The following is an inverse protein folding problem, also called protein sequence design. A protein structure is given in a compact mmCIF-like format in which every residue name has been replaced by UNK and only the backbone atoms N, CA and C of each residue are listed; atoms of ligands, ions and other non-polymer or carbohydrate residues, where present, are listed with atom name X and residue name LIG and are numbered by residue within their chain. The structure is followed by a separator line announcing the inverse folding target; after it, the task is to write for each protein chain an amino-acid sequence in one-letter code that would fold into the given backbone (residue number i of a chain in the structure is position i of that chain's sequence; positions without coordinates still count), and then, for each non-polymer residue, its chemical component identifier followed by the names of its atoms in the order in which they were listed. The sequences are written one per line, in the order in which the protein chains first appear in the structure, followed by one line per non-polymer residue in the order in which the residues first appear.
data_IF_208657297823
#
_entry.id   IF_208657297823
#
_cell.length_a   1.000
_cell.length_b   1.000
_cell.length_c   1.000
_cell.angle_alpha   90.00
_cell.angle_beta   90.00
_cell.angle_gamma   90.00
#
_symmetry.space_group_name_H-M   'P 1'
#
loop_
_entity.id
_entity.type
_entity.pdbx_description
1 polymer ?
#
# COMPACT_ATOMS: atom_id res chain seq x y z
N UNK A 1 12.28 -25.57 0.84
CA UNK A 1 13.93 -24.71 0.90
C UNK A 1 13.81 -24.14 1.90
N UNK A 2 15.60 -23.87 2.13
CA UNK A 2 15.69 -22.78 3.06
C UNK A 2 15.99 -20.91 2.94
N UNK A 3 14.96 -20.40 3.38
CA UNK A 3 14.66 -18.69 2.74
C UNK A 3 15.03 -18.09 4.05
N UNK A 4 15.70 -17.05 3.44
CA UNK A 4 15.78 -15.74 4.07
C UNK A 4 14.61 -14.52 3.93
N UNK A 5 13.44 -14.68 4.84
CA UNK A 5 12.56 -13.25 4.65
C UNK A 5 12.78 -12.07 5.11
N UNK A 6 12.40 -10.72 3.63
CA UNK A 6 12.47 -9.40 4.58
C UNK A 6 11.28 -8.82 4.47
N UNK A 7 11.02 -8.47 5.14
CA UNK A 7 9.52 -7.60 5.23
C UNK A 7 9.36 -6.65 6.13
N UNK A 8 8.64 -5.76 6.00
CA UNK A 8 7.91 -4.65 7.60
C UNK A 8 6.62 -4.65 7.54
N UNK A 9 5.61 -3.50 6.90
CA UNK A 9 4.41 -4.01 6.97
C UNK A 9 3.94 -4.91 6.97
N UNK A 10 2.19 -4.77 7.06
CA UNK A 10 1.17 -5.59 7.28
C UNK A 10 0.69 -6.48 5.44
N UNK A 11 1.23 -5.84 4.91
CA UNK A 11 1.23 -6.34 3.31
C UNK A 11 2.11 -7.37 3.35
N UNK A 12 3.74 -7.52 4.03
CA UNK A 12 4.11 -8.78 4.06
C UNK A 12 3.94 -9.47 4.93
N UNK A 13 3.00 -9.41 5.73
CA UNK A 13 2.82 -10.88 6.69
C UNK A 13 2.19 -11.62 6.04
N UNK A 14 1.26 -12.06 5.09
CA UNK A 14 1.04 -12.95 4.81
C UNK A 14 1.78 -13.68 3.90
N UNK A 15 2.98 -12.90 3.17
CA UNK A 15 3.97 -13.76 2.66
C UNK A 15 5.12 -14.76 3.37
N UNK A 16 5.05 -14.03 4.66
CA UNK A 16 6.00 -14.68 5.07
C UNK A 16 5.22 -16.01 6.21
N UNK A 17 3.82 -15.85 6.41
CA UNK A 17 2.95 -16.72 6.88
C UNK A 17 2.76 -18.14 5.79
N UNK A 18 2.38 -17.93 4.57
CA UNK A 18 2.47 -18.83 3.42
C UNK A 18 3.45 -19.10 2.90
N UNK A 19 4.90 -19.17 2.99
CA UNK A 19 6.01 -19.53 3.05
C UNK A 19 6.37 -20.65 4.23
N UNK A 20 5.33 -20.28 5.44
CA UNK A 20 6.11 -21.44 6.79
C UNK A 20 4.80 -22.24 6.38
N UNK A 21 3.81 -21.95 5.81
CA UNK A 21 2.64 -22.91 5.59
C UNK A 21 2.89 -23.67 4.78
N UNK A 22 3.77 -23.33 3.68
CA UNK A 22 4.12 -24.15 2.46
C UNK A 22 5.44 -25.16 2.99
N UNK A 23 5.43 -25.25 4.34
CA UNK A 23 6.70 -26.20 5.00
C UNK A 23 7.75 -25.78 4.75
N UNK A 24 8.03 -24.93 4.57
CA UNK A 24 9.81 -23.98 4.18
C UNK A 24 10.42 -23.68 5.30
N UNK A 25 11.63 -24.00 5.29
CA UNK A 25 12.09 -23.03 6.35
C UNK A 25 12.60 -21.41 6.47
N UNK A 26 12.12 -21.12 7.16
CA UNK A 26 12.39 -19.73 6.90
C UNK A 26 13.69 -19.82 8.22
N UNK A 27 15.19 -19.85 8.04
CA UNK A 27 16.63 -19.30 8.28
C UNK A 27 16.39 -18.23 8.75
N UNK A 28 16.02 -17.04 8.32
CA UNK A 28 16.09 -15.68 8.82
C UNK A 28 14.87 -14.46 8.21
N UNK A 29 14.41 -14.08 9.47
CA UNK A 29 13.77 -12.96 9.25
C UNK A 29 14.33 -11.49 9.13
N UNK A 30 14.32 -10.46 8.10
CA UNK A 30 14.88 -9.25 8.32
C UNK A 30 13.96 -8.23 8.16
N UNK A 31 13.80 -6.84 9.15
CA UNK A 31 12.64 -6.62 9.24
C UNK A 31 13.42 -4.96 9.88
N UNK A 32 12.52 -3.66 9.45
CA UNK A 32 13.19 -2.49 10.49
C UNK A 32 12.55 -2.91 12.02
N UNK A 33 13.88 -1.94 12.07
CA UNK A 33 13.51 -1.71 13.68
C UNK A 33 12.20 -1.47 14.69
N UNK A 34 11.83 -1.73 15.91
CA UNK A 34 10.79 -1.08 16.09
C UNK A 34 10.65 0.50 15.99
N UNK A 35 9.29 0.99 16.13
CA UNK A 35 8.99 2.22 15.81
C UNK A 35 8.16 3.14 16.86
N UNK A 36 8.13 4.15 16.95
CA UNK A 36 7.24 4.67 17.58
C UNK A 36 5.91 4.81 17.02
N UNK A 37 4.42 4.23 17.22
CA UNK A 37 3.25 4.23 16.71
C UNK A 37 2.55 4.33 17.76
N UNK A 38 1.15 4.81 16.89
CA UNK A 38 -0.05 5.52 17.42
C UNK A 38 0.11 6.72 18.20
N UNK A 39 -1.33 7.11 18.70
CA UNK A 39 -0.82 8.25 19.73
C UNK A 39 -0.30 7.65 21.12
N UNK A 40 0.44 6.80 21.58
CA UNK A 40 0.69 7.02 22.96
C UNK A 40 2.19 6.91 22.77
N UNK A 41 2.82 7.21 21.39
CA UNK A 41 4.53 6.91 21.31
C UNK A 41 5.29 6.00 21.80
N UNK A 42 4.42 5.07 22.20
CA UNK A 42 5.23 3.73 22.43
C UNK A 42 6.02 3.21 21.12
N UNK A 43 7.02 2.71 21.90
CA UNK A 43 8.16 1.43 20.80
C UNK A 43 7.15 0.15 20.26
N UNK A 44 6.87 -0.02 19.35
CA UNK A 44 6.22 -1.35 18.72
C UNK A 44 7.08 -1.60 17.73
N UNK A 45 6.90 -2.80 17.35
CA UNK A 45 7.97 -3.83 16.95
C UNK A 45 6.76 -3.71 15.39
N UNK A 46 7.58 -3.80 14.17
CA UNK A 46 6.80 -3.88 12.99
C UNK A 46 6.08 -5.40 12.92
N UNK A 47 4.91 -5.34 11.89
CA UNK A 47 3.65 -6.18 11.80
C UNK A 47 4.90 -7.51 11.70
N UNK A 48 5.77 -7.55 10.59
CA UNK A 48 6.73 -8.64 10.41
C UNK A 48 7.32 -9.27 11.53
N UNK A 49 8.19 -8.36 12.85
CA UNK A 49 8.42 -8.90 13.51
C UNK A 49 7.69 -9.27 14.89
N UNK A 50 6.63 -9.17 15.02
CA UNK A 50 5.52 -9.36 15.53
C UNK A 50 5.22 -10.54 15.02
N UNK A 51 4.87 -11.27 13.51
CA UNK A 51 4.76 -12.64 13.24
C UNK A 51 5.42 -13.46 13.34
N UNK A 52 6.98 -12.95 12.79
CA UNK A 52 7.96 -13.79 12.98
C UNK A 52 8.26 -14.35 14.33
N UNK A 53 8.01 -13.30 15.51
CA UNK A 53 8.01 -13.88 16.98
C UNK A 53 7.25 -14.97 16.98
N UNK A 54 5.72 -14.40 17.06
CA UNK A 54 4.64 -15.58 17.49
C UNK A 54 5.05 -16.95 16.24
N UNK A 55 5.48 -17.08 15.58
CA UNK A 55 6.00 -18.35 14.73
C UNK A 55 7.34 -18.95 15.03
N UNK A 56 7.96 -18.43 16.23
CA UNK A 56 9.40 -18.69 16.44
C UNK A 56 10.66 -18.42 16.05
N UNK A 57 10.68 -17.34 15.02
CA UNK A 57 11.44 -17.44 13.86
C UNK A 57 12.73 -16.34 14.09
N UNK A 58 13.70 -16.67 13.63
CA UNK A 58 14.92 -15.62 14.07
C UNK A 58 14.70 -14.55 13.53
N UNK A 59 14.79 -13.39 14.16
CA UNK A 59 14.81 -11.66 13.27
C UNK A 59 15.90 -10.97 13.50
N UNK A 60 16.15 -10.43 12.66
CA UNK A 60 17.38 -9.03 12.58
C UNK A 60 16.87 -7.80 12.22
N UNK A 61 16.77 -6.81 13.02
CA UNK A 61 16.27 -5.62 13.04
C UNK A 61 17.57 -5.12 11.59
N UNK A 62 17.22 -4.23 10.99
CA UNK A 62 17.89 -3.89 10.13
C UNK A 62 17.25 -2.85 9.29
N UNK A 63 17.30 -1.34 8.89
CA UNK A 63 17.33 -0.06 8.08
C UNK A 63 18.18 -0.20 6.97
N UNK A 64 20.25 -0.69 7.31
CA UNK A 64 21.02 -0.95 6.53
C UNK A 64 21.45 -2.12 6.20
N UNK A 65 21.99 -2.45 5.30
CA UNK A 65 22.96 -3.55 4.77
C UNK A 65 24.41 -4.04 5.46
N UNK A 66 24.59 -3.59 6.93
CA UNK A 66 26.08 -3.07 7.76
C UNK A 66 26.44 -4.90 7.82
N UNK A 67 27.87 -4.91 7.62
CA UNK A 67 28.48 -5.85 7.74
C UNK A 67 28.33 -6.87 8.59
N UNK A 68 27.51 -6.95 9.58
CA UNK A 68 26.94 -7.47 10.44
C UNK A 68 26.05 -8.26 10.26
N UNK A 69 24.91 -7.52 9.44
CA UNK A 69 23.65 -7.85 8.90
C UNK A 69 23.67 -8.72 8.03
N UNK A 70 24.80 -8.35 6.57
CA UNK A 70 25.28 -9.45 6.00
C UNK A 70 26.15 -10.95 6.47
N UNK A 71 26.82 -10.73 7.23
CA UNK A 71 27.18 -12.05 8.23
C UNK A 71 26.30 -12.44 8.46
N UNK A 72 24.85 -12.17 9.11
CA UNK A 72 23.70 -12.93 9.39
C UNK A 72 23.11 -13.49 8.09
N UNK A 73 23.18 -12.75 7.09
CA UNK A 73 23.29 -13.18 6.17
C UNK A 73 23.62 -14.74 5.42
N UNK A 74 24.63 -14.39 5.46
CA UNK A 74 25.68 -15.37 5.21
C UNK A 74 25.34 -16.82 5.94
N UNK A 75 25.97 -16.50 6.98
CA UNK A 75 25.35 -17.95 7.90
C UNK A 75 23.90 -18.09 7.84
N UNK A 76 23.10 -17.45 7.38
CA UNK A 76 21.55 -17.75 7.18
C UNK A 76 21.30 -19.49 6.24
N UNK A 77 22.46 -19.74 5.33
CA UNK A 77 22.56 -20.54 4.09
C UNK A 77 21.48 -20.62 3.51
N UNK A 78 20.49 -19.45 2.74
CA UNK A 78 19.38 -20.04 1.99
C UNK A 78 19.30 -20.10 0.95
N UNK A 79 18.70 -21.01 0.79
CA UNK A 79 18.60 -20.91 -0.78
C UNK A 79 17.71 -19.78 -2.15
N UNK A 80 17.57 -18.98 -1.04
CA UNK A 80 16.72 -17.87 -1.85
C UNK A 80 16.56 -17.04 -1.03
N UNK A 81 16.14 -15.65 -1.27
CA UNK A 81 15.58 -14.55 -0.47
C UNK A 81 14.47 -13.87 -0.85
N UNK A 82 13.64 -14.15 0.08
CA UNK A 82 12.52 -13.75 -0.41
C UNK A 82 11.79 -12.00 -0.11
N UNK A 83 11.48 -10.77 -0.21
CA UNK A 83 11.29 -9.60 -0.03
C UNK A 83 9.87 -9.18 -0.60
N UNK A 84 8.95 -8.80 1.08
CA UNK A 84 7.67 -8.04 0.38
C UNK A 84 7.59 -6.87 1.35
N UNK A 85 7.74 -5.72 0.43
CA UNK A 85 7.55 -4.18 1.40
C UNK A 85 8.52 -4.11 1.93
N UNK A 86 10.09 -4.43 1.98
CA UNK A 86 11.39 -4.20 2.58
C UNK A 86 12.20 -2.88 1.94
N UNK A 87 11.99 -1.49 2.71
CA UNK A 87 12.41 -0.58 1.56
C UNK A 87 14.46 -0.39 2.39
N UNK A 88 14.97 -1.13 1.62
CA UNK A 88 16.34 -0.84 1.80
C UNK A 88 16.91 -1.48 0.32
N UNK A 89 18.12 -0.54 0.28
CA UNK A 89 19.27 -0.77 -1.37
C UNK A 89 19.75 -2.32 -0.58
N UNK A 90 20.00 -3.08 -1.58
CA UNK A 90 20.65 -4.35 -1.29
C UNK A 90 21.85 -4.11 -1.98
N UNK A 91 23.43 -4.34 -1.79
CA UNK A 91 24.70 -4.28 -2.06
C UNK A 91 24.38 -5.28 -2.85
N UNK A 92 25.38 -5.29 -3.95
CA UNK A 92 26.01 -6.15 -5.04
C UNK A 92 26.16 -7.87 -4.38
N UNK A 93 27.01 -8.12 -3.30
CA UNK A 93 27.33 -8.92 -2.43
C UNK A 93 25.72 -9.30 -1.77
N UNK A 94 25.29 -8.62 -1.69
CA UNK A 94 23.48 -9.82 -1.46
C UNK A 94 22.86 -9.91 -2.33
N UNK A 95 23.37 -8.89 -3.47
CA UNK A 95 22.31 -9.70 -4.73
C UNK A 95 22.39 -11.06 -5.01
N UNK A 96 24.20 -11.51 -5.02
CA UNK A 96 24.33 -12.62 -5.58
C UNK A 96 24.42 -13.77 -4.58
N UNK A 97 24.14 -13.64 -3.21
CA UNK A 97 24.41 -14.28 -2.15
C UNK A 97 23.58 -15.45 -2.40
N UNK A 98 22.56 -15.59 -2.36
CA UNK A 98 21.93 -17.03 -2.93
C UNK A 98 21.53 -17.46 -3.83
N UNK A 99 22.01 -18.98 -3.85
CA UNK A 99 21.73 -19.69 -5.26
C UNK A 99 21.01 -19.02 -6.46
N UNK A 100 19.55 -18.84 -5.90
CA UNK A 100 18.23 -19.00 -6.60
C UNK A 100 17.83 -17.23 -6.82
N UNK A 101 18.74 -16.61 -5.76
CA UNK A 101 18.84 -15.29 -6.44
C UNK A 101 17.90 -14.97 -5.49
N UNK A 102 16.92 -13.66 -5.56
CA UNK A 102 16.30 -12.47 -5.01
C UNK A 102 14.88 -12.77 -5.71
N UNK A 103 13.88 -12.89 -4.73
CA UNK A 103 12.53 -12.46 -5.44
C UNK A 103 11.88 -11.44 -4.39
N UNK A 104 10.63 -10.66 -5.73
CA UNK A 104 10.33 -9.89 -4.65
C UNK A 104 8.56 -9.78 -4.75
N UNK A 105 7.80 -9.75 -3.96
CA UNK A 105 6.21 -9.54 -3.81
C UNK A 105 5.90 -8.26 -4.50
N UNK A 106 6.13 -7.75 -5.61
CA UNK A 106 5.51 -6.31 -6.06
C UNK A 106 3.86 -5.79 -6.01
N UNK A 107 3.40 -4.82 -5.68
CA UNK A 107 1.89 -5.02 -5.37
C UNK A 107 1.15 -4.03 -7.02
N UNK A 108 1.98 -4.75 -7.98
CA UNK A 108 1.09 -4.49 -8.94
C UNK A 108 1.41 -5.52 -10.25
N UNK A 109 0.57 -5.30 -11.22
CA UNK A 109 0.58 -6.08 -12.42
C UNK A 109 1.64 -5.32 -13.57
N UNK A 110 3.15 -6.15 -12.97
CA UNK A 110 4.05 -5.17 -14.17
C UNK A 110 4.31 -5.72 -15.28
N UNK A 111 4.67 -4.05 -16.34
CA UNK A 111 5.68 -3.49 -15.98
C UNK A 111 4.72 -2.26 -15.38
N UNK A 112 3.22 -2.30 -15.20
CA UNK A 112 2.72 -0.92 -14.62
C UNK A 112 3.12 -0.47 -13.02
N UNK A 113 3.32 0.46 -12.76
CA UNK A 113 3.31 0.83 -11.64
C UNK A 113 4.55 0.61 -10.78
N UNK A 114 5.55 0.90 -11.70
CA UNK A 114 6.95 0.23 -10.58
C UNK A 114 7.27 1.57 -9.85
N UNK A 115 7.44 1.26 -8.59
CA UNK A 115 7.85 2.14 -7.34
C UNK A 115 7.06 1.97 -6.17
N UNK A 116 7.01 3.29 -5.11
CA UNK A 116 7.03 2.82 -3.98
C UNK A 116 5.36 3.16 -3.37
N UNK A 117 4.55 3.27 -4.33
CA UNK A 117 2.85 3.45 -3.75
C UNK A 117 2.09 2.97 -5.23
N UNK A 118 1.88 2.03 -5.61
CA UNK A 118 1.76 0.90 -6.64
C UNK A 118 -0.05 1.12 -6.34
N UNK A 119 -0.26 0.54 -5.03
CA UNK A 119 -1.72 0.20 -5.27
C UNK A 119 -2.23 1.85 -5.05
N UNK A 120 -2.00 3.07 -4.27
CA UNK A 120 -2.50 3.90 -4.25
C UNK A 120 -2.46 4.53 -5.62
N UNK A 121 -1.10 4.56 -6.49
CA UNK A 121 -1.51 5.30 -8.28
C UNK A 121 -2.58 4.32 -9.04
N UNK A 122 -2.64 3.16 -8.39
CA UNK A 122 -3.34 2.85 -9.74
C UNK A 122 -5.41 2.66 -8.84
N UNK A 123 -5.46 3.52 -7.95
CA UNK A 123 -6.65 3.79 -7.14
C UNK A 123 -6.68 5.02 -8.05
N UNK A 124 -5.34 6.24 -8.04
CA UNK A 124 -5.85 7.82 -8.48
C UNK A 124 -6.71 7.67 -10.14
N UNK A 125 -5.31 6.63 -10.90
CA UNK A 125 -5.57 6.21 -11.96
C UNK A 125 -6.94 6.17 -12.64
N UNK A 126 -7.63 5.06 -11.28
CA UNK A 126 -9.02 4.74 -11.82
C UNK A 126 -8.77 3.07 -12.33
N UNK A 127 -7.80 1.99 -12.60
CA UNK A 127 -7.28 1.57 -12.96
C UNK A 127 -8.73 0.06 -12.31
N UNK A 128 -9.22 -0.44 -13.24
CA UNK A 128 -10.50 -2.05 -13.03
C UNK A 128 -9.86 -3.22 -12.11
N UNK A 129 -8.13 -3.24 -12.29
CA UNK A 129 -7.88 -4.54 -12.15
C UNK A 129 -6.22 -3.80 -11.30
N UNK A 130 -6.51 -4.45 -10.31
CA UNK A 130 -5.24 -4.13 -9.17
C UNK A 130 -4.53 -5.32 -9.13
N UNK A 131 -3.06 -5.67 -9.03
CA UNK A 131 -2.54 -7.24 -9.09
C UNK A 131 -1.66 -7.25 -8.12
N UNK A 132 -0.70 -8.35 -8.07
CA UNK A 132 0.69 -8.46 -7.61
C UNK A 132 1.90 -9.38 -8.41
N UNK A 133 3.18 -8.84 -8.44
CA UNK A 133 4.16 -9.71 -9.48
C UNK A 133 5.27 -10.54 -8.70
N UNK A 134 5.55 -11.39 -9.04
CA UNK A 134 6.80 -12.05 -8.14
C UNK A 134 7.60 -11.71 -9.32
N UNK A 135 8.64 -10.80 -8.56
CA UNK A 135 9.91 -10.53 -9.55
C UNK A 135 11.21 -10.64 -8.96
N UNK A 136 12.26 -10.47 -10.15
CA UNK A 136 13.70 -10.71 -9.66
C UNK A 136 14.03 -9.34 -8.81
N UNK A 137 14.89 -9.48 -7.69
CA UNK A 137 15.44 -7.98 -7.81
C UNK A 137 16.43 -7.89 -8.65
N UNK A 138 16.67 -6.66 -9.05
CA UNK A 138 18.35 -6.57 -9.37
C UNK A 138 18.79 -4.72 -9.20
N UNK A 139 19.38 -4.15 -9.91
CA UNK A 139 20.13 -2.62 -9.50
C UNK A 139 19.16 -1.50 -9.80
N UNK A 140 18.02 -1.69 -10.54
CA UNK A 140 17.05 -1.16 -10.84
C UNK A 140 15.38 -0.99 -10.25
N UNK A 141 14.99 -0.31 -9.26
CA UNK A 141 13.93 0.08 -8.65
C UNK A 141 12.43 -0.96 -9.63
N UNK A 142 12.39 -2.13 -9.04
CA UNK A 142 11.46 -2.74 -9.46
C UNK A 142 11.32 -3.38 -11.52
N UNK A 143 12.51 -3.50 -11.81
CA UNK A 143 12.83 -3.29 -13.65
C UNK A 143 12.87 -4.75 -13.43
N UNK A 144 13.47 -5.37 -12.79
CA UNK A 144 13.58 -7.37 -12.73
C UNK A 144 12.42 -7.90 -13.86
N UNK A 145 12.68 -9.17 -14.35
CA UNK A 145 11.75 -9.88 -14.87
C UNK A 145 10.85 -10.55 -13.87
N UNK A 146 9.29 -10.67 -14.39
CA UNK A 146 8.60 -11.21 -13.55
C UNK A 146 8.23 -12.69 -13.45
N UNK A 147 8.28 -13.80 -12.79
CA UNK A 147 7.55 -14.76 -13.03
C UNK A 147 6.13 -15.44 -13.35
N UNK A 148 5.58 -15.01 -12.33
CA UNK A 148 4.28 -14.88 -11.75
C UNK A 148 3.14 -13.83 -11.29
N UNK A 149 1.88 -13.78 -12.02
CA UNK A 149 0.86 -12.38 -11.90
C UNK A 149 -0.34 -13.34 -11.21
N UNK A 150 -0.96 -12.43 -10.32
CA UNK A 150 -2.12 -12.56 -10.25
C UNK A 150 -3.09 -11.31 -9.64
N UNK A 151 -4.10 -11.02 -9.99
CA UNK A 151 -5.03 -10.04 -9.85
C UNK A 151 -6.21 -9.94 -9.70
N UNK A 152 -6.59 -8.94 -9.14
CA UNK A 152 -7.89 -9.02 -8.51
C UNK A 152 -8.78 -7.83 -8.73
N UNK A 153 -10.57 -7.29 -8.97
CA UNK A 153 -10.96 -6.47 -9.01
C UNK A 153 -10.48 -5.62 -8.08
N UNK A 154 -10.69 -3.95 -8.69
CA UNK A 154 -10.83 -2.85 -7.80
C UNK A 154 -11.34 -2.49 -6.90
N UNK A 155 -12.98 -2.56 -7.83
CA UNK A 155 -14.29 -2.59 -7.64
C UNK A 155 -14.17 -1.66 -5.88
N UNK A 156 -14.12 -0.19 -6.15
CA UNK A 156 -14.19 0.66 -4.80
C UNK A 156 -13.72 0.80 -3.97
N UNK A 157 -12.69 -0.23 -4.05
CA UNK A 157 -12.17 -0.43 -2.43
C UNK A 157 -11.14 0.58 -1.58
N UNK A 158 -10.94 1.01 -0.75
CA UNK A 158 -9.80 1.54 -0.08
C UNK A 158 -8.76 1.03 -0.32
N UNK A 159 -7.56 2.02 -0.15
CA UNK A 159 -6.12 1.77 -0.32
C UNK A 159 -5.93 0.70 0.74
N UNK A 160 -6.02 0.63 1.59
CA UNK A 160 -6.28 -0.23 3.01
C UNK A 160 -6.49 -1.90 2.81
N UNK A 161 -7.94 -1.88 2.49
CA UNK A 161 -8.78 -2.81 1.80
C UNK A 161 -7.77 -3.91 1.04
N UNK A 162 -7.48 -3.39 -0.48
CA UNK A 162 -6.93 -3.43 -1.17
C UNK A 162 -5.28 -4.02 -1.15
N UNK A 163 -4.33 -3.33 -0.14
CA UNK A 163 -3.48 -3.27 0.60
C UNK A 163 -3.15 -4.73 1.03
N UNK A 164 -4.44 -5.19 1.88
CA UNK A 164 -4.49 -6.59 2.90
C UNK A 164 -5.00 -7.49 1.51
N UNK A 165 -5.87 -7.38 0.94
CA UNK A 165 -6.18 -8.65 0.06
C UNK A 165 -4.68 -8.84 -1.21
N UNK A 166 -4.28 -7.63 -1.50
CA UNK A 166 -3.35 -7.86 -2.31
C UNK A 166 -2.28 -8.36 -1.56
N UNK A 167 -1.62 -8.23 0.07
CA UNK A 167 -0.52 -9.15 0.54
C UNK A 167 -1.20 -10.37 0.49
N UNK A 168 -2.55 -11.00 0.52
CA UNK A 168 -2.49 -12.02 0.90
C UNK A 168 -2.37 -13.00 -0.36
N UNK A 169 -3.18 -11.94 -1.99
CA UNK A 169 -2.57 -12.64 -3.15
C UNK A 169 -1.12 -13.28 -3.16
N UNK A 170 -0.46 -12.24 -3.09
CA UNK A 170 1.00 -11.98 -2.86
C UNK A 170 1.36 -12.83 -2.31
N UNK A 171 0.83 -13.41 -0.93
CA UNK A 171 1.95 -14.27 -0.30
C UNK A 171 1.47 -15.45 -0.72
N UNK A 172 0.31 -15.89 -1.37
CA UNK A 172 -0.20 -17.20 -1.71
C UNK A 172 0.72 -17.60 -3.03
N UNK A 173 0.69 -16.17 -3.88
CA UNK A 173 1.57 -16.79 -5.16
C UNK A 173 2.97 -16.76 -5.53
N UNK A 174 3.82 -16.18 -4.47
CA UNK A 174 4.90 -16.21 -3.81
C UNK A 174 5.41 -17.80 -3.60
N UNK A 175 4.08 -18.43 -2.47
CA UNK A 175 4.78 -20.06 -2.01
C UNK A 175 4.10 -20.54 -3.30
N UNK A 176 2.84 -20.55 -4.43
CA UNK A 176 3.02 -21.05 -5.29
C UNK A 176 3.95 -21.54 -6.48
N UNK A 177 4.74 -20.19 -6.52
CA UNK A 177 5.78 -20.02 -7.47
C UNK A 177 7.04 -20.43 -7.34
N UNK A 178 7.25 -20.80 -5.26
CA UNK A 178 8.95 -21.31 -5.52
C UNK A 178 9.20 -22.59 -5.62
N UNK A 179 8.35 -23.92 -5.92
CA UNK A 179 8.71 -25.14 -6.84
C UNK A 179 9.15 -25.09 -7.85
N UNK A 180 8.63 -23.81 -8.69
CA UNK A 180 9.16 -23.55 -9.92
C UNK A 180 10.50 -22.60 -10.15
N UNK A 181 10.93 -22.26 -9.56
CA UNK A 181 11.66 -21.42 -9.21
C UNK A 181 13.56 -22.50 -8.45
N UNK A 182 12.62 -23.74 -7.39
CA UNK A 182 14.01 -24.40 -7.33
C UNK A 182 13.95 -25.28 -8.19
N UNK A 183 13.53 -26.03 -8.69
CA UNK A 183 13.56 -26.56 -9.85
C UNK A 183 14.07 -25.67 -11.52
N UNK A 184 14.42 -24.93 -11.38
CA UNK A 184 14.76 -24.09 -12.43
C UNK A 184 13.48 -24.02 -13.74
N UNK A 185 12.33 -24.35 -13.38
CA UNK A 185 11.13 -24.19 -14.28
C UNK A 185 10.45 -23.03 -14.42
N UNK A 186 10.63 -21.92 -13.66
CA UNK A 186 9.96 -20.92 -13.43
C UNK A 186 10.49 -19.95 -15.27
N UNK A 187 9.45 -19.51 -15.87
CA UNK A 187 9.47 -18.30 -16.89
C UNK A 187 9.55 -17.30 -16.49
N UNK A 188 10.61 -16.50 -17.01
CA UNK A 188 10.38 -15.33 -16.61
C UNK A 188 10.07 -14.50 -18.02
N UNK A 189 9.39 -13.32 -17.74
CA UNK A 189 9.34 -12.49 -18.90
C UNK A 189 9.88 -11.15 -18.31
N UNK A 190 10.43 -10.55 -18.88
CA UNK A 190 11.66 -9.08 -18.87
C UNK A 190 10.37 -8.20 -19.72
N UNK A 191 10.18 -7.44 -18.62
CA UNK A 191 9.27 -5.81 -18.89
C UNK A 191 9.68 -5.35 -19.68
N UNK A 192 8.46 -4.82 -21.10
CA UNK A 192 8.41 -3.89 -21.72
C UNK A 192 8.38 -2.66 -21.47
N UNK A 193 9.70 -1.80 -21.62
CA UNK A 193 9.60 -0.35 -21.18
C UNK A 193 8.96 0.46 -22.08
N UNK A 194 7.78 -0.02 -23.00
CA UNK A 194 7.01 0.79 -23.49
C UNK A 194 5.96 1.21 -23.25
N UNK A 195 5.36 -0.28 -21.96
CA UNK A 195 4.15 -0.43 -21.02
C UNK A 195 4.11 0.47 -19.49
N UNK A 196 5.42 0.46 -18.94
CA UNK A 196 6.20 0.95 -17.91
C UNK A 196 5.64 2.45 -17.64
N UNK A 197 4.89 2.09 -16.12
CA UNK A 197 4.49 3.68 -15.55
C UNK A 197 5.10 3.48 -14.10
N UNK A 198 4.93 4.53 -13.42
CA UNK A 198 5.76 4.98 -12.17
C UNK A 198 4.96 5.30 -11.48
N UNK A 199 5.09 4.51 -10.39
CA UNK A 199 4.16 5.06 -8.65
C UNK A 199 5.18 5.73 -7.75
N UNK A 200 5.87 6.73 -8.09
CA UNK A 200 6.07 7.74 -7.00
C UNK A 200 5.22 7.93 -5.60
N UNK A 201 5.99 8.04 -4.55
CA UNK A 201 5.33 8.33 -3.57
C UNK A 201 4.25 9.50 -3.68
N UNK A 202 3.33 8.82 -2.68
CA UNK A 202 2.23 9.76 -2.71
C UNK A 202 2.69 10.81 -1.22
N UNK A 203 2.42 12.22 -1.94
CA UNK A 203 2.07 13.11 -0.92
C UNK A 203 0.90 13.68 -0.31
N UNK A 204 1.27 14.40 0.95
CA UNK A 204 0.18 14.96 1.63
C UNK A 204 -0.52 16.17 0.72
N UNK A 205 0.50 16.67 0.40
CA UNK A 205 -0.28 17.93 -1.00
C UNK A 205 -0.96 17.28 -2.34
N UNK A 206 -0.88 15.84 -2.72
CA UNK A 206 -1.03 15.51 -3.74
C UNK A 206 -2.81 14.99 -2.81
N UNK A 207 -2.71 14.95 -1.84
CA UNK A 207 -4.11 14.39 -1.41
C UNK A 207 -5.17 15.43 -1.16
N UNK A 208 -5.06 16.61 -1.37
CA UNK A 208 -5.99 17.86 -0.83
C UNK A 208 -6.93 17.55 -1.59
N UNK A 209 -8.03 17.62 -1.56
CA UNK A 209 -9.19 17.80 -2.56
C UNK A 209 -9.53 19.25 -2.46
N UNK A 210 -9.76 19.35 -3.93
CA UNK A 210 -10.25 20.67 -4.39
C UNK A 210 -11.30 20.36 -5.34
N UNK A 211 -12.31 21.45 -4.73
CA UNK A 211 -13.56 21.76 -6.17
C UNK A 211 -13.44 21.74 -7.20
N UNK A 212 -12.25 22.18 -7.59
CA UNK A 212 -11.70 21.99 -9.52
C UNK A 212 -11.65 20.58 -10.28
N UNK A 213 -11.95 19.17 -9.00
CA UNK A 213 -11.44 18.19 -9.12
C UNK A 213 -12.81 17.57 -9.88
N UNK A 214 -12.93 16.40 -10.43
CA UNK A 214 -14.13 15.97 -10.89
C UNK A 214 -14.47 14.95 -9.76
N UNK A 215 -15.83 14.71 -10.11
CA UNK A 215 -16.44 14.22 -8.82
C UNK A 215 -15.85 12.42 -8.82
N UNK A 216 -15.34 11.69 -9.59
CA UNK A 216 -15.08 10.62 -9.48
C UNK A 216 -13.57 10.42 -9.19
N UNK A 217 -12.10 11.86 -9.76
CA UNK A 217 -10.99 11.92 -9.23
C UNK A 217 -11.05 12.22 -7.82
N UNK A 218 -12.34 13.20 -6.58
CA UNK A 218 -12.05 13.15 -6.07
C UNK A 218 -12.71 11.45 -4.96
N UNK A 219 -13.36 11.13 -5.38
CA UNK A 219 -13.61 9.84 -4.65
C UNK A 219 -12.17 8.47 -5.21
N UNK A 220 -11.61 9.10 -6.38
CA UNK A 220 -10.43 8.11 -5.72
C UNK A 220 -9.29 8.71 -4.83
N UNK A 221 -9.05 9.99 -5.01
CA UNK A 221 -8.43 10.40 -3.96
C UNK A 221 -8.35 10.17 -1.97
N UNK A 222 -10.46 10.02 -2.02
CA UNK A 222 -10.76 9.40 -0.99
C UNK A 222 -10.33 7.52 -0.91
N UNK A 223 -10.53 6.95 -1.89
CA UNK A 223 -10.21 5.94 -1.57
C UNK A 223 -8.78 5.65 -1.18
N UNK A 224 -7.72 6.55 -1.84
CA UNK A 224 -6.06 6.31 -2.23
C UNK A 224 -5.54 6.88 -0.91
N UNK A 225 -6.55 7.37 -0.22
CA UNK A 225 -6.18 8.04 1.44
C UNK A 225 -5.51 6.97 2.31
N UNK A 226 -4.48 7.27 3.24
CA UNK A 226 -3.79 6.53 3.83
C UNK A 226 -3.63 7.53 5.47
N UNK A 227 -3.40 7.43 6.40
CA UNK A 227 -2.69 7.73 7.64
C UNK A 227 -1.66 8.78 7.28
N UNK A 228 -0.79 8.35 6.40
CA UNK A 228 0.32 9.46 6.40
C UNK A 228 -0.08 10.37 5.26
N UNK A 229 -0.78 9.97 4.23
CA UNK A 229 -1.17 11.41 3.59
C UNK A 229 -2.92 11.16 3.48
N UNK A 230 -3.70 11.82 4.32
CA UNK A 230 -4.88 11.43 3.99
C UNK A 230 -5.49 12.76 3.10
N UNK A 231 -7.15 12.23 2.99
CA UNK A 231 -7.78 13.13 2.11
C UNK A 231 -7.92 13.81 2.56
N UNK A 232 -8.02 15.58 2.48
CA UNK A 232 -8.13 16.39 3.22
C UNK A 232 -8.86 17.66 2.89
N UNK A 233 -10.02 18.55 3.05
CA UNK A 233 -10.18 19.67 2.43
C UNK A 233 -11.05 20.60 3.48
N UNK A 234 -11.28 22.07 3.72
CA UNK A 234 -12.05 22.34 4.78
C UNK A 234 -12.91 22.67 4.12
N UNK A 235 -14.31 22.73 5.25
CA UNK A 235 -15.56 22.52 5.07
C UNK A 235 -16.48 23.55 6.00
N UNK A 236 -16.82 24.40 5.24
CA UNK A 236 -17.91 24.91 6.51
C UNK A 236 -16.64 26.03 7.45
N UNK A 237 -15.14 26.13 6.78
CA UNK A 237 -14.06 26.42 7.91
C UNK A 237 -13.55 25.74 8.16
N UNK A 238 -13.84 24.53 8.47
CA UNK A 238 -13.41 23.61 9.56
C UNK A 238 -12.29 22.52 8.93
N UNK A 239 -11.30 22.23 9.36
CA UNK A 239 -10.92 21.03 8.62
C UNK A 239 -11.00 19.79 8.99
N UNK A 240 -11.30 19.01 7.43
CA UNK A 240 -11.65 17.58 7.81
C UNK A 240 -11.18 16.65 6.82
N UNK A 241 -10.95 15.32 7.38
CA UNK A 241 -10.37 14.49 6.35
C UNK A 241 -11.77 13.35 6.04
N UNK A 242 -11.73 13.28 4.99
CA UNK A 242 -12.77 12.53 4.42
C UNK A 242 -12.32 11.24 4.39
N UNK A 243 -13.29 10.59 5.06
CA UNK A 243 -12.71 9.22 5.25
C UNK A 243 -13.28 8.29 4.04
N UNK A 244 -14.73 8.60 3.81
CA UNK A 244 -15.39 8.07 2.16
C UNK A 244 -15.99 8.87 2.04
N UNK A 245 -16.75 8.65 0.66
CA UNK A 245 -17.36 9.31 -0.23
C UNK A 245 -17.97 8.28 -1.50
N UNK A 246 -18.89 8.90 -1.84
CA UNK A 246 -19.50 8.53 -3.21
C UNK A 246 -19.70 9.17 -4.20
N UNK A 247 -20.25 8.94 -5.40
CA UNK A 247 -20.26 10.02 -6.34
C UNK A 247 -22.15 10.32 -6.12
N UNK A 248 -22.68 11.48 -6.69
CA UNK A 248 -23.80 11.76 -6.05
C UNK A 248 -24.59 12.50 -7.59
N UNK A 249 -25.63 11.55 -7.34
CA UNK A 249 -26.54 12.46 -8.87
C UNK A 249 -27.21 13.94 -8.59
N UNK A 250 -26.70 14.93 -7.86
CA UNK A 250 -26.75 15.67 -6.97
C UNK A 250 -26.36 17.68 -7.77
N UNK A 251 -26.96 18.09 -8.53
CA UNK A 251 -26.74 19.46 -9.39
C UNK A 251 -26.19 20.58 -8.50
N UNK A 252 -25.35 20.32 -8.13
CA UNK A 252 -24.34 21.31 -7.06
C UNK A 252 -23.18 22.18 -7.46
N UNK A 253 -23.36 23.19 -7.47
CA UNK A 253 -22.38 24.56 -8.04
C UNK A 253 -20.89 24.38 -7.42
N UNK A 254 -19.81 24.31 -8.22
CA UNK A 254 -18.32 24.31 -7.35
C UNK A 254 -18.07 24.99 -6.44
N UNK A 255 -17.57 24.01 -5.20
CA UNK A 255 -17.04 24.71 -3.71
C UNK A 255 -17.93 24.73 -2.79
N UNK A 256 -19.33 24.64 -3.71
CA UNK A 256 -20.89 24.57 -2.87
C UNK A 256 -20.94 23.63 -1.55
N UNK A 257 -21.28 23.36 -0.44
CA UNK A 257 -22.13 22.06 0.33
C UNK A 257 -23.72 22.67 0.14
N UNK A 258 -24.08 21.18 0.27
CA UNK A 258 -25.81 21.12 0.63
C UNK A 258 -25.75 19.96 1.30
N UNK A 259 -26.36 20.06 2.49
CA UNK A 259 -27.49 18.91 3.23
C UNK A 259 -28.68 18.94 3.32
N UNK A 260 -28.83 17.34 2.65
CA UNK A 260 -30.36 17.53 2.43
C UNK A 260 -30.11 16.07 3.04
N UNK A 261 -31.91 16.29 3.52
CA UNK A 261 -32.15 14.94 4.46
C UNK A 261 -30.97 14.27 5.24
N UNK A 262 -30.06 15.10 5.96
CA UNK A 262 -28.78 14.74 7.02
C UNK A 262 -28.02 13.79 6.19
N UNK A 263 -28.23 14.08 4.43
CA UNK A 263 -26.83 13.66 3.75
C UNK A 263 -25.60 15.23 3.45
N UNK A 264 -24.45 15.04 3.46
CA UNK A 264 -23.50 16.17 2.84
C UNK A 264 -23.11 15.68 1.06
N UNK A 265 -23.23 16.64 0.49
CA UNK A 265 -23.12 16.71 -0.43
C UNK A 265 -21.75 17.82 -0.67
N UNK A 266 -20.76 17.64 -1.55
CA UNK A 266 -19.65 18.42 -2.29
C UNK A 266 -20.06 18.84 -3.34
N UNK A 267 -19.78 20.26 -3.91
CA UNK A 267 -19.97 20.76 -5.60
C UNK A 267 -18.97 20.10 -5.85
N UNK A 268 -18.37 19.74 -7.09
CA UNK A 268 -17.06 19.29 -7.91
C UNK A 268 -17.55 20.23 -9.14
N UNK A 269 -16.07 19.83 -10.23
CA UNK A 269 -16.33 20.95 -11.51
C UNK A 269 -17.42 20.08 -11.90
N UNK A 270 -17.65 19.04 -12.25
CA UNK A 270 -18.37 17.88 -13.15
C UNK A 270 -19.59 17.52 -12.57
N UNK A 271 -19.65 17.85 -11.23
CA UNK A 271 -20.60 16.59 -10.08
C UNK A 271 -20.89 17.24 -8.82
N UNK A 272 -21.46 15.87 -8.23
CA UNK A 272 -21.32 16.16 -6.60
C UNK A 272 -20.61 15.02 -6.10
N UNK A 273 -20.01 14.87 -5.07
CA UNK A 273 -19.83 13.87 -3.91
C UNK A 273 -20.95 13.97 -2.92
N UNK A 274 -21.47 12.81 -2.45
CA UNK A 274 -21.97 12.58 -1.14
C UNK A 274 -20.77 12.12 -0.73
N UNK A 275 -20.66 12.90 0.65
CA UNK A 275 -19.72 12.24 2.29
C UNK A 275 -20.36 11.36 3.03
N UNK A 276 -19.59 10.04 3.32
CA UNK A 276 -20.35 9.20 4.06
C UNK A 276 -19.92 9.14 5.13
N UNK A 277 -18.13 9.27 6.02
CA UNK A 277 -17.64 9.19 6.55
C UNK A 277 -17.14 10.09 6.70
N UNK A 278 -16.96 10.89 7.84
CA UNK A 278 -15.66 11.87 7.70
C UNK A 278 -14.71 12.45 9.29
N UNK A 279 -14.03 12.84 9.67
CA UNK A 279 -12.45 12.97 10.80
C UNK A 279 -12.72 14.58 10.70
N UNK A 280 -13.50 15.11 10.71
CA UNK A 280 -13.12 16.82 11.32
C UNK A 280 -11.94 17.00 12.51
N UNK A 281 -10.72 17.58 12.36
CA UNK A 281 -9.94 18.03 13.50
C UNK A 281 -10.32 18.24 14.34
N UNK A 282 -9.55 17.53 15.81
CA UNK A 282 -9.93 17.43 17.53
C UNK A 282 -11.09 16.61 17.11
N UNK A 283 -11.76 15.75 16.66
CA UNK A 283 -12.89 14.64 16.79
C UNK A 283 -12.73 13.60 16.62
N UNK A 284 -12.94 12.62 16.64
CA UNK A 284 -13.08 11.05 16.12
C UNK A 284 -14.07 11.22 14.67
N UNK A 285 -13.79 9.89 13.92
CA UNK A 285 -14.14 9.18 12.62
C UNK A 285 -15.95 9.68 13.11
N UNK A 286 -16.32 9.93 11.97
CA UNK A 286 -18.36 10.23 12.51
C UNK A 286 -18.91 9.62 11.15
N UNK A 287 -19.83 8.87 10.83
CA UNK A 287 -21.05 8.95 9.87
C UNK A 287 -20.84 10.65 9.43
N UNK A 288 -21.10 11.15 7.94
CA UNK A 288 -21.31 12.63 7.57
C UNK A 288 -23.07 13.06 8.16
N UNK A 289 -23.58 11.55 8.40
CA UNK A 289 -24.91 12.56 8.22
C UNK A 289 -25.11 12.68 9.95
N UNK A 290 -24.53 12.59 10.92
CA UNK A 290 -24.20 12.88 12.33
C UNK A 290 -23.69 13.77 12.40
N UNK A 291 -22.51 14.59 11.11
CA UNK A 291 -21.83 15.56 11.06
C UNK A 291 -23.03 16.44 10.94
N UNK A 292 -23.78 16.16 9.71
CA UNK A 292 -24.73 17.31 8.98
C UNK A 292 -25.11 18.59 10.54
N UNK A 293 -25.38 17.87 10.98
CA UNK A 293 -26.23 18.72 12.08
C UNK A 293 -25.25 20.05 12.50
N UNK A 294 -24.42 19.78 12.33
CA UNK A 294 -23.16 21.05 12.64
C UNK A 294 -23.24 21.80 12.18
N UNK A 295 -23.34 21.60 10.51
CA UNK A 295 -23.40 22.83 9.44
C UNK A 295 -24.92 23.86 9.06
N UNK A 296 -25.45 23.50 10.26
CA UNK A 296 -26.68 24.09 10.04
C UNK A 296 -26.47 25.53 10.83
N UNK A 297 -26.63 26.44 9.87
CA UNK A 297 -26.25 28.24 9.82
C UNK A 297 -25.07 28.86 9.24
N UNK A 298 -24.05 27.51 9.15
CA UNK A 298 -22.65 27.93 8.62
C UNK A 298 -22.64 28.54 7.21
N UNK A 299 -21.74 28.95 6.85
CA UNK A 299 -21.26 29.08 5.39
C UNK A 299 -21.11 27.86 4.81
N UNK A 300 -21.79 27.45 3.92
CA UNK A 300 -22.31 26.29 2.92
C UNK A 300 -21.03 25.66 1.76
N UNK A 301 -19.78 26.87 2.02
CA UNK A 301 -18.62 26.28 1.33
C UNK A 301 -17.81 25.61 2.13
N UNK A 302 -16.65 25.35 0.38
CA UNK A 302 -15.63 23.97 0.99
C UNK A 302 -14.47 24.39 0.01
N UNK A 303 -13.64 24.09 -0.18
CA UNK A 303 -12.35 24.51 -0.65
C UNK A 303 -10.93 23.66 -0.42
N UNK A 304 -9.87 23.90 -0.64
CA UNK A 304 -8.65 23.38 -0.79
C UNK A 304 -7.96 23.96 1.05
N UNK A 305 -7.27 22.86 1.59
CA UNK A 305 -6.88 23.13 2.78
C UNK A 305 -5.09 23.92 2.01
N UNK A 306 -5.09 25.01 2.66
CA UNK A 306 -3.83 26.17 3.01
C UNK A 306 -2.67 25.39 3.42
#
# INVERSE_FOLDING_TARGET
MRIVFMGTPDFAVPSLTSLVEAGNEITLVITRPDAVRGRGKKLEPSPVKAKALELGLPVVEANRMTPDVIDRLKAADADIFCVAAYVCILPDEVLHMAPLGIVNVHASLLPRWRGAAPIQRAILAGDEVAGVSIMRIGHGVDTGAYCAQASTSFAGKHAEALTMELGELGGKLLADTLPSLADGSAVWTEQDEFLVTHAAKISKQEMRLDPQMGALDCVRHVLASSDTAPARCVIAGKTVRVLDAAPADVSLGEGLVAVQAKRVYLGLSDGAVELLEVKPDGKRAMAASDWAAGLQGADLSWGVLS
#
